data_IF_174853597631
#
_entry.id   IF_174853597631
#
_cell.length_a   1.000
_cell.length_b   1.000
_cell.length_c   1.000
_cell.angle_alpha   90.00
_cell.angle_beta   90.00
_cell.angle_gamma   90.00
#
_symmetry.space_group_name_H-M   'P 1'
#
loop_
_entity.id
_entity.type
_entity.pdbx_description
1 polymer ?
#
# COMPACT_ATOMS: atom_id res chain seq x y z
N UNK A 1 2.89 -57.42 39.69
CA UNK A 1 2.99 -56.78 41.30
C UNK A 1 2.62 -55.34 41.37
N UNK A 2 1.29 -55.39 41.94
CA UNK A 2 0.73 -53.84 41.93
C UNK A 2 1.52 -52.45 42.18
N UNK A 3 1.07 -51.27 42.27
CA UNK A 3 0.90 -50.25 43.04
C UNK A 3 0.21 -49.08 41.58
N UNK A 4 -1.05 -49.02 41.66
CA UNK A 4 -1.50 -47.38 41.21
C UNK A 4 -1.32 -46.28 41.94
N UNK A 5 -0.90 -44.79 42.18
CA UNK A 5 -0.81 -43.85 42.41
C UNK A 5 -2.12 -42.75 41.76
N UNK A 6 -2.92 -42.55 42.22
CA UNK A 6 -4.13 -41.89 41.59
C UNK A 6 -4.18 -40.86 42.86
N UNK A 7 -3.78 -39.62 42.16
CA UNK A 7 -4.28 -38.39 43.35
C UNK A 7 -5.00 -37.60 42.21
N UNK A 8 -6.12 -37.50 43.31
CA UNK A 8 -7.28 -36.54 42.99
C UNK A 8 -7.11 -34.97 43.66
N UNK A 9 -7.80 -34.14 42.47
CA UNK A 9 -7.33 -32.50 42.82
C UNK A 9 -7.98 -31.91 44.12
N UNK A 10 -7.62 -31.12 44.47
CA UNK A 10 -8.39 -30.33 45.64
C UNK A 10 -9.00 -28.60 44.66
N UNK A 11 -9.78 -28.37 44.85
CA UNK A 11 -11.34 -27.62 44.82
C UNK A 11 -11.31 -26.68 46.07
N UNK A 12 -10.67 -25.38 45.69
CA UNK A 12 -10.90 -24.35 46.78
C UNK A 12 -11.28 -22.97 45.82
N UNK A 13 -12.48 -22.51 45.76
CA UNK A 13 -12.71 -21.05 45.85
C UNK A 13 -14.38 -21.37 46.73
N UNK A 14 -14.79 -20.07 47.44
CA UNK A 14 -14.67 -18.48 46.64
C UNK A 14 -14.46 -17.33 47.64
N UNK A 15 -14.11 -16.29 47.34
CA UNK A 15 -14.40 -15.11 48.32
C UNK A 15 -13.84 -13.64 47.80
N UNK A 16 -15.15 -12.58 47.39
CA UNK A 16 -15.19 -11.80 46.41
C UNK A 16 -14.76 -10.85 47.62
N UNK A 17 -13.70 -9.52 47.80
CA UNK A 17 -13.40 -8.60 48.41
C UNK A 17 -13.82 -7.02 47.34
N UNK A 18 -15.13 -6.63 47.84
CA UNK A 18 -15.42 -5.41 46.80
C UNK A 18 -14.70 -3.99 48.19
N UNK A 19 -14.15 -3.27 47.34
CA UNK A 19 -13.75 -2.36 47.96
C UNK A 19 -13.84 -0.94 47.06
N UNK A 20 -14.86 -0.33 47.45
CA UNK A 20 -15.33 1.16 46.59
C UNK A 20 -14.50 2.19 47.60
N UNK A 21 -13.91 3.56 46.94
CA UNK A 21 -13.53 4.47 47.66
C UNK A 21 -14.07 5.79 46.19
N UNK A 22 -14.97 5.99 47.14
CA UNK A 22 -15.12 7.26 46.33
C UNK A 22 -14.54 8.64 46.57
N UNK A 23 -14.03 9.42 45.85
CA UNK A 23 -13.32 10.42 46.37
C UNK A 23 -14.43 11.67 45.62
N UNK A 24 -15.33 12.64 46.12
CA UNK A 24 -16.28 13.65 45.49
C UNK A 24 -14.75 15.03 45.43
N UNK A 25 -14.71 15.78 44.74
CA UNK A 25 -14.12 17.20 44.67
C UNK A 25 -14.82 18.03 43.66
N UNK A 26 -15.42 18.59 43.97
CA UNK A 26 -15.97 19.76 43.58
C UNK A 26 -15.59 20.95 43.65
N UNK A 27 -15.82 22.19 42.55
CA UNK A 27 -15.77 23.81 42.68
C UNK A 27 -14.42 24.34 42.91
N UNK A 28 -13.55 25.09 42.20
CA UNK A 28 -13.84 26.64 41.88
C UNK A 28 -13.91 27.18 40.50
N UNK A 29 -14.89 27.59 39.78
CA UNK A 29 -14.58 28.62 38.41
C UNK A 29 -13.55 29.72 38.83
N UNK A 30 -12.79 29.93 37.92
CA UNK A 30 -12.24 31.68 37.54
C UNK A 30 -11.93 31.93 36.09
N UNK A 31 -12.51 32.24 35.38
CA UNK A 31 -12.51 33.02 34.18
C UNK A 31 -11.36 33.76 33.75
N UNK A 32 -10.65 33.61 32.65
CA UNK A 32 -9.61 34.43 32.07
C UNK A 32 -9.25 33.93 30.52
N UNK A 33 -11.08 34.70 29.80
CA UNK A 33 -10.73 34.72 28.37
C UNK A 33 -9.54 35.51 28.17
N UNK A 34 -8.08 35.04 27.81
CA UNK A 34 -7.21 35.80 27.14
C UNK A 34 -7.33 35.49 25.75
N UNK A 35 -7.74 36.79 24.40
CA UNK A 35 -8.44 36.22 23.30
C UNK A 35 -7.00 36.04 22.44
N UNK A 36 -6.68 34.77 22.44
CA UNK A 36 -5.87 34.14 21.31
C UNK A 36 -6.40 34.70 19.89
N UNK A 37 -5.20 35.47 19.21
CA UNK A 37 -5.68 35.77 17.88
C UNK A 37 -4.37 34.52 16.95
N UNK A 38 -4.90 33.49 16.81
CA UNK A 38 -4.08 32.94 15.93
C UNK A 38 -4.35 33.65 14.28
N UNK A 39 -3.03 34.13 14.19
CA UNK A 39 -2.36 34.60 12.73
C UNK A 39 -2.18 32.76 12.30
N UNK A 40 -2.63 33.23 11.12
CA UNK A 40 -2.75 32.51 10.06
C UNK A 40 -0.83 31.87 9.77
N UNK A 41 -0.45 31.03 10.57
CA UNK A 41 1.00 30.38 10.34
C UNK A 41 0.83 29.29 10.27
N UNK A 42 1.50 28.70 8.37
CA UNK A 42 1.88 27.54 7.88
C UNK A 42 0.65 25.96 8.29
N UNK A 43 -0.19 26.64 7.33
CA UNK A 43 -1.13 25.50 6.75
C UNK A 43 -0.23 24.60 5.90
N UNK A 44 0.75 24.16 6.77
CA UNK A 44 1.43 22.85 5.48
C UNK A 44 0.65 21.71 5.92
N UNK A 45 -0.81 21.14 5.05
CA UNK A 45 -1.67 20.30 5.17
C UNK A 45 -0.59 19.33 4.70
N UNK A 46 -0.44 18.02 5.65
CA UNK A 46 0.11 16.99 5.58
C UNK A 46 -0.51 16.39 4.27
N UNK A 47 0.59 16.28 2.99
CA UNK A 47 0.04 15.50 2.17
C UNK A 47 -0.17 14.08 2.42
N UNK A 48 -1.36 13.68 2.57
CA UNK A 48 -1.57 12.66 2.56
C UNK A 48 -0.83 11.99 1.58
N UNK A 49 0.55 11.52 1.55
CA UNK A 49 1.04 10.77 0.80
C UNK A 49 0.20 9.29 0.84
N UNK A 50 -0.93 9.14 0.76
CA UNK A 50 -2.19 7.86 1.30
C UNK A 50 -1.11 6.81 0.71
N UNK A 51 -0.67 6.09 2.07
CA UNK A 51 0.21 5.03 2.50
C UNK A 51 -0.98 4.27 2.12
N UNK A 52 -1.30 3.79 1.37
CA UNK A 52 -2.57 2.65 0.36
C UNK A 52 -1.78 1.64 0.83
N UNK A 53 -2.27 0.87 2.02
CA UNK A 53 -1.61 -0.45 2.71
C UNK A 53 -1.34 -1.38 1.40
N UNK A 54 -0.35 -1.92 1.11
CA UNK A 54 -0.14 -2.61 0.30
C UNK A 54 -1.22 -3.99 0.26
N UNK A 55 -1.70 -4.76 1.23
CA UNK A 55 -2.49 -5.04 1.77
C UNK A 55 -4.19 -4.85 1.24
N UNK A 56 -3.95 -4.34 0.60
CA UNK A 56 -5.45 -3.79 -0.39
C UNK A 56 -5.62 -3.06 -1.77
N UNK A 57 -3.73 -3.24 -2.01
CA UNK A 57 -4.01 -3.15 -3.62
C UNK A 57 -4.33 -4.12 -4.35
N UNK A 58 -4.31 -4.96 -3.57
CA UNK A 58 -4.20 -6.78 -4.92
C UNK A 58 -5.99 -6.58 -5.44
N UNK A 59 -6.50 -5.89 -5.00
CA UNK A 59 -8.05 -6.17 -5.42
C UNK A 59 -8.32 -5.06 -6.54
N UNK A 60 -7.50 -4.18 -6.66
CA UNK A 60 -7.39 -3.50 -8.11
C UNK A 60 -6.75 -4.22 -9.32
N UNK A 61 -5.84 -4.76 -8.82
CA UNK A 61 -5.32 -5.50 -9.76
C UNK A 61 -6.06 -6.65 -10.38
N UNK A 62 -7.08 -7.52 -9.57
CA UNK A 62 -8.16 -7.92 -10.15
C UNK A 62 -9.01 -7.46 -10.62
N UNK A 63 -9.48 -6.48 -10.78
CA UNK A 63 -10.24 -5.80 -10.88
C UNK A 63 -10.24 -5.44 -12.29
N UNK A 64 -9.06 -4.84 -12.81
CA UNK A 64 -8.54 -4.67 -14.15
C UNK A 64 -8.22 -5.66 -14.62
N UNK A 65 -7.69 -6.87 -14.05
CA UNK A 65 -7.18 -8.16 -14.67
C UNK A 65 -8.03 -9.52 -13.83
N UNK A 66 -9.59 -9.22 -14.23
CA UNK A 66 -10.10 -10.60 -13.92
C UNK A 66 -9.68 -12.25 -13.70
N UNK A 67 -9.06 -12.16 -15.17
CA UNK A 67 -8.78 -13.96 -15.34
C UNK A 67 -7.74 -14.05 -15.10
N UNK A 68 -6.58 -12.99 -13.88
CA UNK A 68 -5.49 -13.27 -13.79
C UNK A 68 -5.49 -14.20 -11.96
N UNK A 69 -4.77 -15.43 -12.61
CA UNK A 69 -4.94 -16.38 -11.70
C UNK A 69 -4.39 -16.00 -10.24
N UNK A 70 -5.86 -16.81 -9.32
CA UNK A 70 -5.33 -16.20 -7.88
C UNK A 70 -4.49 -16.64 -6.84
N UNK A 71 -4.21 -18.02 -7.27
CA UNK A 71 -3.24 -18.32 -5.97
C UNK A 71 -3.59 -18.23 -4.26
N UNK A 72 -4.69 -18.77 -4.39
CA UNK A 72 -5.10 -18.21 -2.95
C UNK A 72 -5.79 -19.58 -2.31
N UNK A 73 -5.73 -20.53 -2.54
CA UNK A 73 -6.25 -21.82 -2.23
C UNK A 73 -5.46 -22.38 -1.03
N UNK A 74 -4.87 -21.32 -0.10
CA UNK A 74 -3.47 -21.19 1.18
C UNK A 74 -4.48 -21.11 2.23
N UNK A 75 -4.12 -22.69 3.24
CA UNK A 75 -4.47 -21.94 4.63
C UNK A 75 -3.73 -21.34 5.12
N UNK A 76 -4.31 -20.67 6.15
CA UNK A 76 -3.43 -20.16 7.12
C UNK A 76 -2.31 -20.69 8.51
N UNK A 77 -1.31 -20.35 8.94
CA UNK A 77 -1.14 -21.35 10.41
C UNK A 77 -1.82 -20.74 11.18
N UNK A 78 -1.95 -19.92 11.57
CA UNK A 78 -2.61 -18.89 12.68
C UNK A 78 -3.95 -19.21 12.81
N UNK A 79 -5.21 -19.64 11.82
CA UNK A 79 -6.01 -20.04 11.90
C UNK A 79 -6.30 -21.57 10.78
N UNK A 80 -6.06 -22.05 10.57
CA UNK A 80 -6.34 -23.39 9.27
C UNK A 80 -7.09 -22.90 8.50
N UNK A 81 -7.63 -21.86 8.31
CA UNK A 81 -8.37 -21.38 7.29
C UNK A 81 -7.78 -20.63 6.30
N UNK A 82 -8.68 -20.81 5.03
CA UNK A 82 -8.18 -19.85 3.44
C UNK A 82 -7.78 -18.65 3.51
N UNK A 83 -6.37 -18.45 3.16
CA UNK A 83 -6.47 -17.02 3.51
C UNK A 83 -6.63 -16.06 2.10
N UNK A 84 -7.77 -15.91 2.35
CA UNK A 84 -8.85 -15.14 0.63
C UNK A 84 -8.00 -14.15 0.07
N UNK A 85 -7.49 -13.07 0.72
CA UNK A 85 -6.35 -11.82 0.60
C UNK A 85 -5.01 -12.09 -0.28
N UNK A 86 -4.35 -13.43 0.56
CA UNK A 86 -3.46 -14.27 0.07
C UNK A 86 -3.43 -14.48 -1.13
N UNK A 87 -3.37 -13.80 -2.42
CA UNK A 87 -3.45 -13.86 -3.43
C UNK A 87 -2.32 -13.37 -4.17
N UNK A 88 -1.55 -14.45 -5.52
CA UNK A 88 -0.69 -13.91 -6.53
C UNK A 88 -0.21 -12.79 -6.42
N UNK A 89 -1.06 -11.61 -6.65
CA UNK A 89 -0.74 -10.38 -6.67
C UNK A 89 -1.19 -9.59 -5.36
N UNK A 90 -0.98 -10.25 -4.38
CA UNK A 90 -0.76 -9.78 -2.93
C UNK A 90 0.91 -10.00 -2.71
N UNK A 91 0.90 -11.34 -3.06
CA UNK A 91 2.54 -11.46 -2.94
C UNK A 91 3.60 -10.80 -3.84
N UNK A 92 2.72 -11.22 -5.25
CA UNK A 92 3.78 -10.18 -6.22
C UNK A 92 4.01 -8.26 -5.89
N UNK A 93 3.22 -8.23 -5.41
CA UNK A 93 3.24 -6.75 -4.84
C UNK A 93 4.09 -6.96 -3.38
N UNK A 94 4.12 -7.37 -2.34
CA UNK A 94 4.73 -7.84 -1.44
C UNK A 94 6.08 -7.90 -2.08
N UNK A 95 6.78 -9.05 -2.92
CA UNK A 95 8.19 -9.31 -3.07
C UNK A 95 8.57 -8.26 -3.63
N UNK A 96 7.70 -7.39 -4.27
CA UNK A 96 8.66 -6.48 -4.98
C UNK A 96 8.76 -5.20 -4.43
N UNK A 97 7.72 -4.83 -3.11
CA UNK A 97 8.02 -3.82 -3.01
C UNK A 97 8.85 -3.82 -1.75
N UNK A 98 8.75 -5.42 -0.58
CA UNK A 98 9.25 -5.60 0.73
C UNK A 98 10.60 -5.99 0.48
N UNK A 99 10.32 -7.52 -0.07
CA UNK A 99 11.36 -8.32 -0.30
C UNK A 99 12.44 -7.69 -1.49
N UNK A 100 12.51 -7.14 -2.32
CA UNK A 100 13.30 -6.60 -3.81
C UNK A 100 13.32 -5.06 -3.41
N UNK A 101 12.58 -4.40 -2.62
CA UNK A 101 12.68 -2.85 -2.23
C UNK A 101 12.84 -2.15 -3.55
N UNK A 102 11.85 -2.67 -4.68
CA UNK A 102 11.87 -2.28 -6.34
C UNK A 102 10.87 -0.95 -5.81
N UNK A 103 10.97 0.26 -6.57
CA UNK A 103 10.19 1.06 -6.63
C UNK A 103 8.57 0.88 -7.68
N UNK A 104 7.56 0.80 -7.02
CA UNK A 104 6.78 0.08 -7.59
C UNK A 104 5.54 1.33 -8.96
N UNK A 105 6.37 2.35 -9.23
CA UNK A 105 5.72 3.20 -10.12
C UNK A 105 6.65 2.85 -11.40
N UNK A 106 7.89 1.95 -11.47
CA UNK A 106 8.37 1.82 -12.90
C UNK A 106 7.88 0.49 -13.83
N UNK A 107 7.98 0.47 -14.56
CA UNK A 107 7.49 -1.06 -15.46
C UNK A 107 8.45 -1.36 -15.57
N UNK A 108 9.63 -0.93 -15.45
CA UNK A 108 10.69 -1.35 -15.48
C UNK A 108 11.00 -2.58 -14.32
N UNK A 109 11.18 -2.29 -13.30
CA UNK A 109 11.34 -2.57 -12.02
C UNK A 109 10.09 -4.44 -12.00
N UNK A 110 9.03 -3.83 -12.69
CA UNK A 110 8.22 -5.09 -12.63
C UNK A 110 8.39 -6.17 -13.55
N UNK A 111 9.19 -5.68 -15.01
CA UNK A 111 9.72 -6.63 -15.56
C UNK A 111 10.63 -7.37 -14.62
N UNK A 112 11.98 -6.80 -14.07
CA UNK A 112 12.84 -7.69 -13.24
C UNK A 112 12.10 -8.56 -12.53
N UNK A 113 11.01 -7.72 -11.80
CA UNK A 113 10.07 -8.87 -10.72
C UNK A 113 9.58 -10.28 -11.73
N UNK A 114 9.12 -9.77 -12.82
CA UNK A 114 8.93 -10.97 -13.24
C UNK A 114 9.83 -12.27 -13.84
N UNK A 115 11.25 -11.29 -14.31
CA UNK A 115 11.71 -12.23 -14.34
C UNK A 115 12.22 -13.02 -13.14
N UNK A 116 12.79 -12.16 -12.15
CA UNK A 116 12.41 -13.52 -10.96
C UNK A 116 11.66 -14.76 -10.68
N UNK A 117 10.51 -14.43 -11.03
CA UNK A 117 9.31 -15.60 -11.05
C UNK A 117 9.82 -16.09 -12.39
N UNK A 118 10.48 -16.47 -13.42
CA UNK A 118 10.50 -17.00 -14.54
C UNK A 118 12.16 -17.37 -14.54
N UNK A 119 12.84 -17.25 -13.28
CA UNK A 119 14.22 -17.76 -13.05
C UNK A 119 14.94 -17.07 -14.52
N UNK A 120 15.17 -16.00 -14.58
CA UNK A 120 15.58 -15.05 -15.34
C UNK A 120 16.58 -14.20 -15.16
N UNK A 121 16.45 -13.49 -13.60
CA UNK A 121 17.03 -12.21 -13.22
C UNK A 121 17.43 -12.95 -11.86
N UNK A 122 16.64 -12.84 -10.64
CA UNK A 122 17.45 -13.54 -9.36
C UNK A 122 16.78 -14.78 -8.73
N UNK A 123 17.84 -15.52 -8.16
CA UNK A 123 16.97 -16.67 -7.36
C UNK A 123 16.20 -16.45 -6.40
N UNK A 124 14.75 -16.64 -6.41
CA UNK A 124 13.69 -16.53 -5.24
C UNK A 124 14.27 -17.71 -4.35
N UNK A 125 13.94 -17.92 -2.49
CA UNK A 125 14.34 -18.42 -2.00
C UNK A 125 13.07 -18.53 -1.19
N UNK A 126 12.26 -19.71 -0.89
CA UNK A 126 11.73 -20.36 0.01
C UNK A 126 11.34 -19.72 1.23
N UNK A 127 12.41 -19.63 1.93
CA UNK A 127 12.44 -18.88 2.92
C UNK A 127 12.33 -17.92 3.54
N UNK A 128 12.02 -16.85 2.13
CA UNK A 128 12.24 -15.57 2.65
C UNK A 128 11.06 -15.28 1.75
N UNK A 129 10.17 -15.91 1.13
CA UNK A 129 8.83 -15.60 -0.12
C UNK A 129 8.11 -15.18 0.76
N UNK A 130 6.97 -14.15 0.18
CA UNK A 130 5.91 -14.12 1.00
C UNK A 130 4.71 -15.36 1.33
N UNK A 131 4.58 -15.20 2.10
CA UNK A 131 3.79 -16.15 2.93
C UNK A 131 4.13 -17.51 3.36
N UNK A 132 5.87 -17.66 3.57
CA UNK A 132 5.83 -18.36 3.63
C UNK A 132 5.94 -19.04 5.59
N UNK A 133 6.03 -17.49 6.32
CA UNK A 133 6.02 -17.69 8.06
C UNK A 133 4.11 -17.56 7.96
N UNK A 134 3.78 -17.27 7.04
CA UNK A 134 1.68 -17.11 7.86
C UNK A 134 0.97 -18.27 6.70
N UNK A 135 1.56 -19.13 5.83
CA UNK A 135 0.72 -20.14 5.20
C UNK A 135 1.27 -21.65 5.70
N UNK A 136 0.34 -22.35 5.37
CA UNK A 136 0.72 -23.74 6.17
C UNK A 136 1.48 -24.47 4.85
N UNK A 137 1.54 -23.90 3.39
CA UNK A 137 2.43 -24.08 2.39
C UNK A 137 3.10 -23.05 1.65
N UNK A 138 4.24 -22.95 1.44
CA UNK A 138 5.11 -22.12 0.60
C UNK A 138 4.31 -21.76 -0.58
N UNK A 139 4.20 -21.13 -0.99
CA UNK A 139 2.81 -20.59 -2.22
C UNK A 139 4.12 -20.09 -3.78
N UNK A 140 5.30 -20.03 -3.19
CA UNK A 140 6.63 -19.86 -4.57
C UNK A 140 6.35 -20.81 -5.54
N UNK A 141 6.48 -22.18 -5.46
CA UNK A 141 6.32 -23.06 -6.67
C UNK A 141 4.78 -22.97 -7.79
N UNK A 142 4.24 -22.49 -6.73
CA UNK A 142 2.42 -22.52 -7.77
C UNK A 142 2.48 -21.07 -8.48
N UNK A 143 3.08 -19.98 -7.73
CA UNK A 143 3.27 -18.46 -8.07
C UNK A 143 3.93 -18.56 -9.28
N UNK A 144 5.12 -19.01 -9.76
CA UNK A 144 6.16 -19.19 -10.53
C UNK A 144 5.57 -20.05 -11.62
N UNK A 145 4.75 -21.00 -11.32
CA UNK A 145 4.08 -22.15 -12.53
C UNK A 145 2.71 -21.28 -13.17
N UNK A 146 1.98 -20.57 -12.47
CA UNK A 146 1.01 -19.56 -12.76
C UNK A 146 1.62 -18.18 -13.69
N UNK A 147 3.19 -17.44 -13.21
CA UNK A 147 3.45 -16.50 -13.92
C UNK A 147 3.69 -17.15 -15.05
N UNK A 148 4.70 -18.57 -15.63
CA UNK A 148 5.08 -19.01 -16.62
C UNK A 148 4.10 -19.49 -17.41
N UNK A 149 3.01 -19.51 -17.25
CA UNK A 149 1.75 -20.10 -17.60
C UNK A 149 1.22 -18.86 -18.44
N UNK A 150 1.52 -17.29 -18.03
CA UNK A 150 1.23 -16.48 -18.90
C UNK A 150 2.01 -16.33 -19.67
N UNK A 151 1.26 -15.78 -20.89
CA UNK A 151 1.86 -15.82 -22.49
C UNK A 151 2.49 -14.00 -22.54
N UNK A 152 3.20 -13.62 -23.02
CA UNK A 152 3.98 -12.57 -23.01
C UNK A 152 3.34 -11.51 -23.45
N UNK A 153 1.82 -11.22 -23.88
CA UNK A 153 1.10 -10.30 -24.50
C UNK A 153 0.15 -10.19 -22.46
N UNK A 154 -0.26 -11.70 -21.77
CA UNK A 154 -0.42 -11.40 -20.38
C UNK A 154 0.96 -10.95 -19.42
N UNK A 155 1.65 -11.13 -19.87
CA UNK A 155 3.08 -10.73 -19.17
C UNK A 155 3.16 -8.98 -18.78
N UNK A 156 3.15 -8.77 -20.43
CA UNK A 156 2.93 -6.93 -20.42
C UNK A 156 2.06 -5.96 -20.12
N UNK A 157 0.79 -6.81 -19.86
CA UNK A 157 -0.51 -6.28 -19.26
C UNK A 157 -0.45 -6.02 -17.89
N UNK A 158 0.09 -7.50 -17.37
CA UNK A 158 0.37 -7.68 -15.56
C UNK A 158 1.22 -6.35 -15.49
N UNK A 159 2.67 -6.35 -16.18
CA UNK A 159 3.53 -5.22 -16.01
C UNK A 159 3.13 -4.09 -15.80
N UNK A 160 2.04 -3.52 -16.90
CA UNK A 160 1.61 -2.15 -17.29
C UNK A 160 0.57 -1.76 -15.75
N UNK A 161 -0.43 -2.86 -15.87
CA UNK A 161 -1.46 -2.67 -14.74
C UNK A 161 -1.03 -2.16 -12.94
N UNK A 162 0.29 -3.15 -12.85
CA UNK A 162 1.14 -2.88 -11.70
C UNK A 162 1.78 -1.60 -11.27
N UNK A 163 1.98 -1.10 -12.67
CA UNK A 163 2.88 0.08 -12.85
C UNK A 163 1.77 1.50 -12.47
N UNK A 164 0.14 0.97 -13.11
CA UNK A 164 -0.53 2.51 -13.54
C UNK A 164 -0.96 2.61 -11.73
N UNK A 165 -1.25 1.20 -11.53
CA UNK A 165 -1.69 1.37 -9.70
C UNK A 165 -1.57 2.01 -9.12
N UNK A 166 0.54 2.33 -9.09
CA UNK A 166 1.48 2.98 -8.39
C UNK A 166 1.71 4.31 -8.95
N UNK A 167 1.27 4.43 -10.17
CA UNK A 167 1.70 5.77 -10.43
C UNK A 167 0.86 7.05 -10.56
N UNK A 168 1.37 8.39 -9.51
CA UNK A 168 -0.07 8.62 -9.40
C UNK A 168 -0.61 9.51 -10.58
N UNK A 169 -2.21 9.48 -11.12
CA UNK A 169 -2.95 10.42 -12.06
C UNK A 169 -2.49 12.39 -11.59
N UNK A 170 -2.48 12.61 -12.19
CA UNK A 170 -2.54 14.40 -12.14
C UNK A 170 -3.83 14.46 -11.70
N UNK A 171 -3.94 14.96 -11.01
CA UNK A 171 -5.28 15.42 -10.25
C UNK A 171 -5.69 16.76 -11.28
N UNK A 172 -6.71 16.06 -12.23
CA UNK A 172 -7.56 17.13 -13.32
C UNK A 172 -8.28 17.99 -11.95
N UNK A 173 -7.23 18.62 -11.47
CA UNK A 173 -7.97 20.25 -10.85
C UNK A 173 -8.52 20.99 -11.89
N UNK A 174 -9.48 20.68 -12.14
CA UNK A 174 -10.16 22.09 -13.14
C UNK A 174 -10.14 23.49 -11.89
N UNK A 175 -9.01 23.77 -12.15
CA UNK A 175 -8.91 24.74 -11.91
C UNK A 175 -10.45 26.04 -12.55
N UNK A 176 -11.09 26.73 -11.88
CA UNK A 176 -12.18 27.44 -11.77
C UNK A 176 -11.88 28.04 -12.86
N UNK A 177 -12.53 28.28 -13.77
CA UNK A 177 -11.69 29.29 -14.80
C UNK A 177 -12.01 30.70 -14.65
N UNK A 178 -11.12 31.69 -14.15
CA UNK A 178 -11.66 33.11 -13.98
C UNK A 178 -11.72 33.11 -15.45
N UNK A 179 -12.84 33.99 -15.36
CA UNK A 179 -13.75 34.45 -16.77
C UNK A 179 -12.78 36.05 -15.91
N UNK A 180 -12.11 37.41 -17.21
CA UNK A 180 -12.10 39.03 -17.14
C UNK A 180 -10.45 38.00 -16.85
N UNK A 181 -9.33 38.90 -17.43
CA UNK A 181 -9.80 39.67 -18.49
C UNK A 181 -8.13 39.81 -19.38
N UNK A 182 -7.85 40.83 -20.85
CA UNK A 182 -7.77 40.72 -22.02
C UNK A 182 -6.57 39.96 -22.05
N UNK A 183 -6.13 39.44 -23.32
CA UNK A 183 -5.77 39.23 -24.35
C UNK A 183 -4.52 40.05 -24.59
N UNK A 184 -2.87 39.68 -24.15
CA UNK A 184 -1.58 39.77 -24.45
C UNK A 184 -1.30 39.81 -26.00
N UNK A 185 -1.15 41.41 -26.44
CA UNK A 185 -0.56 41.57 -27.79
C UNK A 185 0.61 40.99 -28.52
N UNK A 186 0.86 39.89 -28.97
CA UNK A 186 2.25 39.84 -29.25
C UNK A 186 3.48 40.78 -29.38
N UNK A 187 4.42 40.48 -29.24
CA UNK A 187 5.61 41.35 -29.35
C UNK A 187 5.62 41.84 -30.90
N UNK A 188 5.64 43.04 -31.42
CA UNK A 188 6.49 43.34 -32.37
C UNK A 188 7.92 43.30 -33.07
N UNK A 189 8.24 42.53 -34.03
CA UNK A 189 9.78 42.30 -34.59
C UNK A 189 10.58 44.25 -34.47
N UNK A 190 11.35 44.19 -34.10
CA UNK A 190 11.89 45.63 -34.13
C UNK A 190 12.06 46.42 -35.47
N UNK A 191 11.70 47.12 -35.77
CA UNK A 191 11.08 47.90 -37.29
C UNK A 191 13.38 47.76 -37.37
N UNK A 192 13.54 47.12 -38.75
CA UNK A 192 14.69 47.25 -39.58
C UNK A 192 15.47 48.88 -39.81
N UNK A 193 16.10 48.94 -38.81
CA UNK A 193 17.10 50.37 -38.52
C UNK A 193 17.82 51.18 -39.74
N UNK A 194 17.27 51.51 -40.62
CA UNK A 194 18.11 52.54 -41.17
C UNK A 194 19.55 52.61 -41.91
N UNK A 195 19.97 51.57 -42.38
CA UNK A 195 20.74 51.09 -43.00
C UNK A 195 20.99 51.75 -44.55
N UNK A 196 19.48 52.36 -45.33
CA UNK A 196 19.71 52.84 -46.57
C UNK A 196 20.63 54.42 -46.53
N UNK A 197 21.10 54.80 -45.63
CA UNK A 197 22.07 56.06 -45.70
C UNK A 197 23.31 56.43 -45.69
N UNK A 198 24.12 55.28 -46.39
CA UNK A 198 25.54 54.81 -46.63
C UNK A 198 25.12 54.15 -47.86
N UNK A 199 24.72 55.31 -48.99
CA UNK A 199 25.10 55.04 -50.08
C UNK A 199 25.76 56.96 -50.71
#
# INVERSE_FOLDING_TARGET
>A
MSKNLSFIPSLLKPGPTLTAFMVVGALVLSSGIAKIIPNKFFGIQPAFGQRISPGDIWQQVYQQLPDLPKENQYSSIDTGQIAEDNTLASRLITYHIYRKGRAPNYRLDWKLTLADYLEANEIMYHNSYPGNDTLQQNPLEGDRAAIANLNRQQRNTLVQVLADIFTPKPQNNQTPRRETTPTPTPPQPPQRGGAELLK
#
